data_IF_485037125411
#
_entry.id   IF_485037125411
#
_cell.length_a   1.000
_cell.length_b   1.000
_cell.length_c   1.000
_cell.angle_alpha   90.00
_cell.angle_beta   90.00
_cell.angle_gamma   90.00
#
_symmetry.space_group_name_H-M   'P 1'
#
loop_
_entity.id
_entity.type
_entity.pdbx_description
1 polymer ?
#
# COMPACT_ATOMS: atom_id res chain seq x y z
N UNK A 1 14.21 42.69 -2.25
CA UNK A 1 13.34 42.44 -2.57
C UNK A 1 13.70 40.96 -2.73
N UNK A 2 12.41 40.22 -1.60
CA UNK A 2 11.97 39.07 -1.39
C UNK A 2 12.01 37.83 -2.60
N UNK A 3 13.10 37.42 -3.52
CA UNK A 3 12.18 36.79 -4.53
C UNK A 3 11.32 35.75 -4.01
N UNK A 4 9.78 35.98 -4.50
CA UNK A 4 9.25 34.69 -4.69
C UNK A 4 9.29 33.36 -4.93
N UNK A 5 9.28 32.56 -4.74
CA UNK A 5 9.46 31.21 -5.96
C UNK A 5 8.15 30.90 -6.40
N UNK A 6 8.58 31.28 -7.39
CA UNK A 6 7.47 30.54 -8.27
C UNK A 6 7.26 29.16 -8.75
N UNK A 7 7.94 28.23 -7.63
CA UNK A 7 8.28 26.81 -7.88
C UNK A 7 7.81 25.81 -7.10
N UNK A 8 7.07 26.15 -6.15
CA UNK A 8 6.53 24.85 -5.22
C UNK A 8 6.20 23.87 -5.87
N UNK A 9 6.80 22.78 -5.92
CA UNK A 9 6.51 21.02 -6.69
C UNK A 9 4.82 20.59 -6.14
N UNK A 10 3.85 20.44 -6.71
CA UNK A 10 3.03 19.75 -5.49
C UNK A 10 2.68 18.24 -6.35
N UNK A 11 2.66 17.15 -4.89
CA UNK A 11 2.11 16.43 -4.76
C UNK A 11 0.90 15.64 -4.79
N UNK A 12 0.12 15.54 -5.87
CA UNK A 12 -1.40 15.21 -5.94
C UNK A 12 -1.33 14.12 -5.03
N UNK A 13 -2.29 13.54 -4.19
CA UNK A 13 -2.51 12.14 -3.59
C UNK A 13 -3.93 11.55 -3.26
N UNK A 14 -4.14 10.66 -4.75
CA UNK A 14 -5.88 10.38 -5.26
C UNK A 14 -6.07 9.29 -4.09
N UNK A 15 -6.49 9.06 -3.13
CA UNK A 15 -6.15 7.35 -2.03
C UNK A 15 -7.64 7.36 -1.80
N UNK A 16 -7.97 5.95 -1.53
CA UNK A 16 -9.66 5.46 -1.22
C UNK A 16 -9.25 4.19 -1.03
N UNK A 17 -10.66 3.72 -0.57
CA UNK A 17 -10.70 2.36 -0.69
C UNK A 17 -10.88 1.23 -1.89
N UNK A 18 -10.23 0.10 -2.11
CA UNK A 18 -10.61 -1.28 -3.08
C UNK A 18 -12.12 -0.84 -3.77
N UNK A 19 -12.37 -0.96 -4.87
CA UNK A 19 -13.62 -0.92 -5.55
C UNK A 19 -14.03 0.86 -5.52
N UNK A 20 -13.67 1.38 -5.09
CA UNK A 20 -14.25 3.05 -4.81
C UNK A 20 -14.18 3.58 -6.40
N UNK A 21 -13.17 3.69 -7.60
CA UNK A 21 -13.54 3.95 -8.59
C UNK A 21 -12.16 4.74 -8.91
N UNK A 22 -10.85 4.73 -8.30
CA UNK A 22 -9.60 5.33 -8.07
C UNK A 22 -8.86 5.24 -9.91
N UNK A 23 -8.99 4.08 -10.29
CA UNK A 23 -8.08 3.85 -11.57
C UNK A 23 -8.71 5.30 -12.75
N UNK A 24 -9.82 4.92 -12.99
CA UNK A 24 -10.90 5.93 -14.21
C UNK A 24 -10.94 7.69 -14.17
N UNK A 25 -10.87 8.00 -12.54
CA UNK A 25 -10.38 9.03 -11.90
C UNK A 25 -8.70 9.59 -12.25
N UNK A 26 -8.14 8.84 -11.86
CA UNK A 26 -6.63 9.10 -11.78
C UNK A 26 -6.14 8.45 -13.39
N UNK A 27 -6.69 8.18 -14.21
CA UNK A 27 -6.44 8.60 -16.05
C UNK A 27 -6.47 9.52 -16.20
N UNK A 28 -7.90 10.05 -15.91
CA UNK A 28 -8.68 11.71 -16.43
C UNK A 28 -8.32 12.45 -15.71
N UNK A 29 -7.34 12.25 -14.35
CA UNK A 29 -6.69 13.73 -14.21
C UNK A 29 -5.28 13.72 -14.32
N UNK A 30 -4.58 12.35 -14.63
CA UNK A 30 -3.55 12.91 -15.37
C UNK A 30 -3.46 13.25 -16.20
N UNK A 31 -4.25 12.87 -17.57
CA UNK A 31 -4.35 13.86 -18.17
C UNK A 31 -4.61 15.18 -18.05
N UNK A 32 -5.57 15.50 -17.61
CA UNK A 32 -5.44 16.92 -17.15
C UNK A 32 -4.70 17.86 -16.07
N UNK A 33 -3.60 16.84 -15.58
CA UNK A 33 -2.47 17.67 -15.15
C UNK A 33 -1.56 17.19 -15.86
N UNK A 34 -1.51 16.81 -17.51
CA UNK A 34 -0.41 16.11 -18.20
C UNK A 34 0.72 15.41 -17.06
N UNK A 35 0.85 14.70 -16.17
CA UNK A 35 1.58 13.92 -15.69
C UNK A 35 1.36 12.51 -15.10
N UNK A 36 2.43 11.76 -15.36
CA UNK A 36 2.39 10.37 -15.31
C UNK A 36 1.91 9.97 -13.71
N UNK A 37 1.81 8.91 -13.77
CA UNK A 37 0.78 8.12 -12.22
C UNK A 37 2.10 7.39 -11.24
N UNK A 38 1.76 7.85 -10.38
CA UNK A 38 2.94 6.95 -9.51
C UNK A 38 2.02 6.04 -8.49
N UNK A 39 1.78 5.15 -8.79
CA UNK A 39 0.86 3.88 -8.00
C UNK A 39 1.77 3.63 -6.50
N UNK A 40 0.52 3.70 -5.74
CA UNK A 40 0.57 3.27 -4.41
C UNK A 40 0.20 2.20 -3.43
N UNK A 41 -0.16 1.15 -4.38
CA UNK A 41 -0.57 -0.58 -4.21
C UNK A 41 0.51 -1.06 -4.16
N UNK A 42 0.68 -1.71 -2.94
CA UNK A 42 1.47 -2.94 -2.38
C UNK A 42 1.83 -4.49 -2.83
N UNK A 43 1.12 -4.32 -3.84
CA UNK A 43 0.06 -5.48 -4.51
C UNK A 43 0.35 -5.74 -5.96
N UNK A 44 0.17 -4.38 -6.45
CA UNK A 44 0.01 -4.11 -8.01
C UNK A 44 1.72 -4.29 -8.73
N UNK A 45 2.65 -3.83 -7.73
CA UNK A 45 3.79 -3.82 -7.81
C UNK A 45 4.12 -5.50 -8.45
N UNK A 46 4.10 -6.22 -8.25
CA UNK A 46 4.36 -7.76 -8.44
C UNK A 46 3.79 -7.88 -9.72
N UNK A 47 4.64 -8.55 -11.00
CA UNK A 47 4.23 -9.03 -12.38
C UNK A 47 3.50 -9.85 -12.75
N UNK A 48 3.85 -10.70 -11.65
CA UNK A 48 2.80 -12.37 -11.64
C UNK A 48 1.31 -11.95 -10.93
N UNK A 49 0.89 -10.97 -10.73
CA UNK A 49 -0.07 -10.96 -9.67
C UNK A 49 -1.18 -9.46 -10.60
N UNK A 50 -1.43 -9.51 -11.58
CA UNK A 50 -1.88 -8.55 -12.43
C UNK A 50 -3.88 -8.46 -12.02
N UNK A 51 -4.48 -10.08 -12.11
CA UNK A 51 -5.90 -9.98 -12.14
C UNK A 51 -6.46 -10.06 -10.80
N UNK A 52 -5.64 -10.54 -9.46
CA UNK A 52 -6.03 -10.58 -8.41
C UNK A 52 -5.71 -9.67 -7.68
N UNK A 53 -5.47 -8.67 -7.79
CA UNK A 53 -4.79 -7.09 -7.44
C UNK A 53 -5.31 -6.39 -7.89
N UNK A 54 -6.14 -6.41 -9.62
CA UNK A 54 -6.49 -5.82 -10.58
C UNK A 54 -5.71 -4.37 -10.46
N UNK A 55 -4.99 -4.45 -10.92
CA UNK A 55 -3.97 -3.92 -12.01
C UNK A 55 -4.09 -2.85 -12.97
N UNK A 56 -3.56 -2.00 -13.09
CA UNK A 56 -3.76 -1.27 -14.34
C UNK A 56 -3.85 -1.71 -15.71
N UNK A 57 -4.22 -2.00 -16.51
CA UNK A 57 -4.49 -2.90 -17.92
C UNK A 57 -3.24 -2.27 -18.63
N UNK A 58 -2.66 -3.27 -20.06
CA UNK A 58 -1.45 -2.72 -20.61
C UNK A 58 -2.11 -1.62 -21.70
N UNK A 59 -3.44 -1.68 -21.73
CA UNK A 59 -4.18 -0.25 -22.36
C UNK A 59 -3.75 0.55 -21.48
N UNK A 60 -4.49 0.99 -20.64
CA UNK A 60 -4.36 2.04 -19.17
C UNK A 60 -3.25 2.37 -18.96
N UNK A 61 -1.64 1.41 -18.94
CA UNK A 61 -0.86 2.04 -19.07
C UNK A 61 0.01 2.68 -20.39
N UNK A 62 -0.36 2.54 -21.55
CA UNK A 62 -0.46 2.76 -22.79
C UNK A 62 -0.94 4.29 -22.67
N UNK A 63 -1.71 4.83 -22.38
CA UNK A 63 -2.34 6.16 -22.42
C UNK A 63 -1.97 6.57 -21.39
N UNK A 64 -1.94 6.51 -20.04
CA UNK A 64 -0.84 6.88 -19.38
C UNK A 64 0.50 6.07 -18.52
N UNK A 65 1.33 6.95 -18.95
CA UNK A 65 2.47 6.26 -17.72
C UNK A 65 2.16 6.15 -16.68
N UNK A 66 2.63 4.50 -15.92
CA UNK A 66 2.58 4.65 -14.66
C UNK A 66 3.52 3.99 -14.13
N UNK A 67 4.04 4.56 -12.61
CA UNK A 67 5.22 4.07 -12.59
C UNK A 67 4.86 2.72 -11.35
N UNK A 68 5.99 1.96 -10.73
CA UNK A 68 5.21 1.16 -9.43
C UNK A 68 3.95 0.03 -9.99
N UNK A 69 4.16 -0.55 -11.21
CA UNK A 69 3.29 -1.53 -11.55
C UNK A 69 3.79 -2.66 -12.27
N UNK A 70 4.21 -3.53 -11.80
CA UNK A 70 4.50 -4.71 -12.77
C UNK A 70 5.93 -4.67 -12.74
N UNK A 71 6.66 -4.22 -11.42
CA UNK A 71 8.18 -3.56 -12.15
C UNK A 71 8.72 -4.60 -10.92
N UNK A 72 8.23 -5.75 -10.31
CA UNK A 72 8.84 -6.43 -8.89
C UNK A 72 8.58 -7.78 -9.43
N UNK A 73 9.27 -8.61 -9.06
CA UNK A 73 8.78 -10.27 -9.00
C UNK A 73 8.35 -10.46 -7.21
N UNK A 74 7.43 -11.57 -7.23
CA UNK A 74 6.68 -12.03 -6.12
C UNK A 74 8.11 -12.62 -4.96
N UNK A 75 9.28 -12.89 -5.56
CA UNK A 75 10.33 -12.85 -4.54
C UNK A 75 10.95 -12.22 -4.32
N UNK A 76 10.91 -10.96 -4.43
CA UNK A 76 11.55 -9.69 -3.94
C UNK A 76 10.86 -8.99 -3.18
N UNK A 77 12.42 -8.52 -1.98
CA UNK A 77 11.98 -8.17 -0.94
C UNK A 77 11.73 -6.69 -1.08
N UNK A 78 10.39 -6.51 -0.60
CA UNK A 78 10.27 -4.33 -0.99
C UNK A 78 9.58 -4.13 -0.30
N UNK A 79 9.90 -3.08 0.85
CA UNK A 79 9.13 -2.61 1.69
C UNK A 79 8.85 -1.22 1.61
N UNK A 80 7.96 -0.49 2.65
CA UNK A 80 7.24 0.58 2.37
C UNK A 80 8.74 1.77 2.98
N UNK A 81 9.86 1.25 3.21
CA UNK A 81 10.86 2.26 3.12
C UNK A 81 11.56 2.85 2.19
N UNK A 82 11.64 1.22 1.31
CA UNK A 82 12.25 0.80 -0.08
C UNK A 82 11.28 1.89 -1.26
N UNK A 83 9.63 1.79 -0.69
CA UNK A 83 9.04 2.35 -1.56
C UNK A 83 8.90 3.67 -1.77
N UNK A 84 9.24 3.99 -0.18
CA UNK A 84 9.45 5.64 0.20
C UNK A 84 10.75 6.42 -0.57
N UNK A 85 11.82 5.29 -0.60
CA UNK A 85 13.00 6.31 -1.02
C UNK A 85 12.92 6.30 -2.43
N UNK A 86 12.66 5.18 -3.55
CA UNK A 86 12.29 5.17 -4.74
C UNK A 86 11.34 6.01 -5.18
N UNK A 87 9.81 6.99 -4.09
CA UNK A 87 9.73 7.57 -4.94
C UNK A 87 10.07 8.80 -4.82
N UNK A 88 10.37 9.03 -3.85
CA UNK A 88 11.17 10.16 -3.17
C UNK A 88 12.03 10.40 -4.66
N UNK A 89 13.16 9.52 -4.86
CA UNK A 89 14.13 9.39 -5.66
C UNK A 89 13.88 9.91 -7.05
N UNK A 90 12.71 8.83 -7.66
CA UNK A 90 11.48 9.37 -8.75
C UNK A 90 11.32 10.37 -8.81
N UNK A 91 10.24 11.45 -7.98
CA UNK A 91 9.70 12.48 -7.63
C UNK A 91 11.05 13.19 -8.03
N UNK A 92 12.14 13.53 -7.72
CA UNK A 92 13.21 14.50 -7.79
C UNK A 92 14.24 14.38 -8.97
N UNK A 93 14.27 12.65 -8.90
CA UNK A 93 15.30 13.10 -10.42
C UNK A 93 14.80 13.04 -11.68
N UNK A 94 13.23 12.44 -12.10
CA UNK A 94 12.52 12.37 -12.90
C UNK A 94 11.50 13.58 -12.89
N UNK A 95 10.28 13.16 -12.37
CA UNK A 95 9.13 13.68 -12.85
C UNK A 95 9.04 15.03 -12.51
N UNK A 96 9.55 15.81 -11.13
CA UNK A 96 9.77 16.94 -10.85
C UNK A 96 10.40 18.15 -11.50
N UNK A 97 11.36 17.28 -12.81
CA UNK A 97 12.20 18.27 -13.55
C UNK A 97 11.57 18.45 -14.59
N UNK A 98 10.32 17.63 -15.31
CA UNK A 98 9.81 17.83 -16.42
C UNK A 98 8.18 18.42 -16.49
N UNK A 99 7.93 18.25 -15.19
CA UNK A 99 6.39 18.41 -14.32
C UNK A 99 6.47 19.51 -13.19
N UNK A 100 5.40 20.35 -12.93
CA UNK A 100 5.09 20.74 -11.32
C UNK A 100 4.36 20.16 -10.91
N UNK A 101 3.63 19.38 -11.45
CA UNK A 101 2.36 18.08 -10.96
C UNK A 101 3.08 16.97 -10.81
N UNK A 102 2.93 16.04 -9.55
CA UNK A 102 3.22 14.61 -9.69
C UNK A 102 1.32 13.92 -9.03
N UNK A 103 0.97 13.17 -10.00
CA UNK A 103 0.17 12.33 -9.10
C UNK A 103 0.41 10.77 -8.67
N UNK A 104 0.10 11.02 -7.09
CA UNK A 104 0.27 9.45 -6.30
C UNK A 104 -1.16 9.00 -6.24
N UNK A 105 -1.00 7.68 -6.01
CA UNK A 105 -2.45 7.14 -6.20
C UNK A 105 -2.46 5.86 -5.91
N UNK A 106 -3.49 5.25 -4.93
CA UNK A 106 -3.55 3.96 -4.08
C UNK A 106 -4.29 3.26 -3.69
N UNK A 107 -4.13 2.24 -2.35
CA UNK A 107 -5.11 1.98 -1.59
C UNK A 107 -4.10 1.24 -0.36
N UNK A 108 -2.93 1.30 -0.97
CA UNK A 108 -2.18 0.94 0.50
C UNK A 108 -1.38 1.91 1.56
N UNK A 109 -2.53 1.86 2.18
CA UNK A 109 -1.87 2.94 3.62
C UNK A 109 -0.91 3.54 3.81
N UNK A 110 0.23 1.97 4.52
CA UNK A 110 1.96 2.32 4.63
C UNK A 110 2.16 3.07 3.25
N UNK A 111 1.94 2.24 1.84
CA UNK A 111 2.50 3.24 1.15
C UNK A 111 2.46 4.51 0.91
N UNK A 112 1.29 5.01 1.16
CA UNK A 112 0.98 6.62 1.19
C UNK A 112 1.38 7.44 2.27
N UNK A 113 1.66 6.74 3.14
CA UNK A 113 1.95 7.35 4.52
C UNK A 113 3.17 7.67 4.56
N UNK A 114 4.16 6.68 4.11
CA UNK A 114 5.25 6.61 3.68
C UNK A 114 6.06 7.70 2.67
N UNK A 115 5.72 8.15 1.48
CA UNK A 115 5.64 8.89 0.95
C UNK A 115 5.51 10.27 1.74
N UNK A 116 4.13 10.77 2.42
CA UNK A 116 3.56 11.93 2.93
C UNK A 116 4.22 12.28 3.81
N UNK A 117 4.39 11.11 4.74
CA UNK A 117 4.66 11.33 6.22
C UNK A 117 6.34 11.31 6.85
N UNK A 118 7.16 9.84 5.98
CA UNK A 118 8.01 9.66 6.00
C UNK A 118 7.76 8.51 6.91
N UNK A 119 8.90 7.39 6.66
CA UNK A 119 9.11 6.23 7.85
C UNK A 119 10.07 6.44 8.53
N UNK A 120 10.53 5.93 9.80
CA UNK A 120 11.18 6.15 10.56
C UNK A 120 12.43 4.98 10.43
N UNK A 121 13.42 5.69 9.97
CA UNK A 121 14.73 4.75 9.44
C UNK A 121 14.77 3.63 10.41
N UNK A 122 13.99 2.44 10.38
CA UNK A 122 14.33 1.11 10.77
C UNK A 122 15.44 0.52 9.99
N UNK A 123 16.31 -0.42 10.37
CA UNK A 123 17.54 -1.06 9.99
C UNK A 123 16.70 -1.99 9.31
N UNK A 124 17.13 -2.46 7.98
CA UNK A 124 16.66 -3.67 6.99
C UNK A 124 17.13 -4.91 7.79
N UNK A 125 15.71 -5.87 8.07
CA UNK A 125 16.41 -7.12 8.84
C UNK A 125 17.22 -7.95 8.13
N UNK A 126 18.30 -8.45 8.46
CA UNK A 126 19.26 -9.39 7.48
C UNK A 126 18.61 -10.66 7.58
N UNK A 127 18.46 -11.54 6.32
CA UNK A 127 17.99 -12.73 6.20
C UNK A 127 18.42 -13.87 7.19
N UNK A 128 19.94 -13.41 7.88
CA UNK A 128 20.16 -14.69 8.85
C UNK A 128 19.44 -14.70 9.95
N UNK A 129 19.10 -13.30 10.61
CA UNK A 129 17.97 -12.91 11.62
C UNK A 129 16.77 -12.83 11.73
N UNK A 130 16.35 -13.00 10.29
CA UNK A 130 14.77 -13.44 10.17
C UNK A 130 14.67 -14.94 10.16
N UNK A 131 15.70 -15.81 9.59
CA UNK A 131 14.93 -17.18 9.23
C UNK A 131 15.82 -17.81 11.20
N UNK A 132 16.80 -17.17 11.76
CA UNK A 132 16.60 -17.28 13.32
C UNK A 132 14.92 -17.18 13.88
N UNK A 133 14.84 -16.17 13.92
CA UNK A 133 13.48 -15.65 14.51
C UNK A 133 12.76 -16.28 14.22
N UNK A 134 12.37 -16.83 12.77
CA UNK A 134 11.34 -17.64 12.25
C UNK A 134 11.47 -18.99 13.01
N UNK A 135 12.32 -19.59 13.41
CA UNK A 135 12.58 -20.95 13.67
C UNK A 135 12.55 -20.86 15.17
N UNK A 136 12.94 -19.40 15.64
CA UNK A 136 12.85 -19.20 17.35
C UNK A 136 11.15 -19.42 17.46
N UNK A 137 10.53 -18.64 16.86
CA UNK A 137 8.98 -18.94 16.98
C UNK A 137 8.44 -20.02 16.57
N UNK A 138 9.01 -20.45 15.44
CA UNK A 138 8.13 -22.66 15.48
C UNK A 138 8.62 -22.98 16.86
N UNK A 139 9.71 -23.43 17.57
CA UNK A 139 10.29 -23.95 18.52
C UNK A 139 9.87 -23.57 19.77
N UNK A 140 9.76 -22.04 20.44
CA UNK A 140 9.81 -21.68 21.18
C UNK A 140 8.47 -21.02 21.90
N UNK A 141 7.82 -21.02 20.59
CA UNK A 141 5.86 -20.36 20.45
C UNK A 141 6.50 -18.45 20.88
N UNK A 142 5.27 -17.95 20.80
CA UNK A 142 5.02 -16.41 20.34
C UNK A 142 5.06 -15.74 22.12
N UNK A 143 4.82 -16.80 23.24
CA UNK A 143 4.44 -16.14 24.70
C UNK A 143 5.85 -15.93 24.86
N UNK A 144 7.08 -16.40 24.93
CA UNK A 144 8.53 -16.94 24.98
C UNK A 144 8.99 -15.56 24.61
N UNK A 145 9.10 -15.58 22.76
CA UNK A 145 9.06 -13.92 22.72
C UNK A 145 8.68 -12.49 23.35
N UNK A 146 7.36 -12.81 23.97
CA UNK A 146 7.01 -11.71 24.16
C UNK A 146 7.30 -11.47 25.47
N UNK A 147 7.91 -12.03 26.20
CA UNK A 147 8.68 -12.19 27.30
C UNK A 147 9.87 -11.57 27.63
N UNK A 148 10.73 -12.30 25.90
CA UNK A 148 12.11 -11.77 25.94
C UNK A 148 11.89 -10.16 25.23
N UNK A 149 10.70 -9.83 24.68
CA UNK A 149 10.45 -8.56 24.09
C UNK A 149 10.78 -7.48 25.47
N UNK A 150 9.87 -7.73 26.28
CA UNK A 150 9.65 -7.26 27.38
C UNK A 150 11.10 -6.97 28.53
N UNK A 151 11.85 -8.20 28.59
CA UNK A 151 13.19 -7.59 28.41
C UNK A 151 14.10 -6.65 27.95
N UNK A 152 14.08 -6.59 27.03
CA UNK A 152 15.03 -5.78 25.45
C UNK A 152 14.71 -4.85 25.36
N UNK A 153 13.02 -4.24 25.27
CA UNK A 153 12.28 -3.48 25.33
C UNK A 153 11.04 -3.29 25.52
N UNK A 154 11.16 -2.94 27.18
CA UNK A 154 9.93 -2.61 27.63
C UNK A 154 9.05 -1.79 27.22
N UNK A 155 9.32 -0.52 26.70
CA UNK A 155 8.42 0.20 26.22
C UNK A 155 7.43 0.13 25.13
N UNK A 156 8.16 -0.81 24.13
CA UNK A 156 7.63 -1.24 22.67
C UNK A 156 6.93 -2.25 23.33
N UNK A 157 6.91 -2.90 24.51
CA UNK A 157 6.40 -4.33 24.85
C UNK A 157 4.74 -3.70 25.20
N UNK A 158 5.13 -2.64 26.17
CA UNK A 158 3.54 -2.07 26.78
C UNK A 158 2.49 -2.12 25.83
N UNK A 159 3.09 -1.28 24.41
CA UNK A 159 2.25 -1.01 23.15
C UNK A 159 1.55 -2.07 21.82
N UNK A 160 2.50 -2.97 22.08
CA UNK A 160 2.80 -3.91 21.11
C UNK A 160 1.89 -4.63 21.12
N UNK A 161 0.47 -5.06 20.23
CA UNK A 161 -0.06 -6.24 20.10
C UNK A 161 0.35 -7.23 20.27
N UNK A 162 0.48 -8.38 21.33
CA UNK A 162 1.17 -9.51 21.85
C UNK A 162 0.67 -10.15 21.19
N UNK A 163 -0.47 -10.26 20.39
CA UNK A 163 -1.01 -11.40 19.71
C UNK A 163 -0.52 -11.71 18.16
N UNK A 164 0.11 -10.64 17.72
CA UNK A 164 0.20 -10.19 16.56
C UNK A 164 1.95 -10.59 16.57
N UNK A 165 2.43 -11.98 15.92
CA UNK A 165 3.51 -12.64 16.17
C UNK A 165 4.50 -11.66 15.38
N UNK A 166 3.97 -11.43 14.06
CA UNK A 166 4.94 -10.31 13.08
C UNK A 166 5.57 -9.55 13.89
N UNK A 167 4.56 -8.25 14.66
CA UNK A 167 5.06 -7.09 15.19
C UNK A 167 6.33 -7.49 16.51
N UNK A 168 6.19 -8.40 17.26
CA UNK A 168 6.96 -8.81 18.42
C UNK A 168 8.17 -9.49 17.57
N UNK A 169 7.70 -10.39 16.84
CA UNK A 169 9.27 -11.09 15.90
C UNK A 169 9.82 -10.12 15.47
N UNK A 170 9.39 -8.83 15.10
CA UNK A 170 10.30 -7.54 13.98
C UNK A 170 10.64 -6.56 14.74
N UNK A 171 10.21 -6.59 16.00
CA UNK A 171 10.76 -5.88 16.95
C UNK A 171 11.70 -6.51 17.59
N UNK A 172 12.33 -8.23 18.29
CA UNK A 172 13.14 -8.05 18.36
C UNK A 172 14.37 -8.61 17.24
N UNK A 173 13.97 -9.05 16.04
CA UNK A 173 15.49 -9.06 15.21
C UNK A 173 15.72 -7.47 15.06
N UNK A 174 15.22 -6.55 15.34
CA UNK A 174 15.60 -5.23 15.37
C UNK A 174 16.41 -5.28 16.44
N UNK A 175 15.91 -5.40 17.59
CA UNK A 175 16.97 -5.43 19.30
C UNK A 175 18.10 -6.48 18.84
N UNK A 176 17.95 -7.64 18.47
CA UNK A 176 19.14 -8.54 18.03
C UNK A 176 20.29 -8.44 16.86
N UNK A 177 19.70 -7.47 15.61
CA UNK A 177 20.70 -7.03 14.58
C UNK A 177 21.29 -6.10 15.13
N UNK A 178 20.81 -5.38 16.02
CA UNK A 178 21.36 -4.11 15.96
C UNK A 178 21.92 -3.48 17.94
N UNK A 179 21.68 -4.43 18.79
CA UNK A 179 22.16 -4.40 20.14
C UNK A 179 20.97 -3.16 20.85
N UNK A 180 20.38 -2.35 20.09
CA UNK A 180 19.23 -1.34 20.18
C UNK A 180 17.80 -1.55 20.82
N UNK A 181 17.27 -1.07 21.60
CA UNK A 181 15.66 -0.95 21.61
C UNK A 181 15.45 -0.72 19.91
N UNK A 182 13.95 -1.11 19.57
CA UNK A 182 13.04 -1.15 18.31
C UNK A 182 12.44 0.49 18.87
N UNK A 183 12.10 0.54 20.23
CA UNK A 183 11.89 1.99 20.76
C UNK A 183 12.94 3.48 20.14
N UNK A 184 14.08 2.88 19.93
CA UNK A 184 14.71 4.21 19.64
C UNK A 184 15.10 4.64 18.50
N UNK A 185 14.53 3.47 17.35
CA UNK A 185 14.00 3.76 16.22
C UNK A 185 13.18 4.14 15.74
N UNK A 186 11.85 4.20 16.53
CA UNK A 186 10.51 4.90 16.50
C UNK A 186 10.44 5.90 16.94
N UNK A 187 10.90 7.00 15.83
CA UNK A 187 11.00 8.80 16.30
C UNK A 187 9.40 9.09 16.26
N UNK A 188 8.16 8.79 15.14
CA UNK A 188 7.07 8.94 14.84
C UNK A 188 7.12 10.30 14.50
N UNK A 189 8.51 11.05 14.29
CA UNK A 189 8.81 12.29 13.50
C UNK A 189 8.33 12.31 11.64
N UNK A 190 7.31 13.21 11.99
CA UNK A 190 6.97 13.52 10.53
C UNK A 190 8.28 13.95 9.51
N UNK A 191 8.77 13.48 8.36
CA UNK A 191 9.65 14.31 7.47
C UNK A 191 9.24 15.40 6.97
N UNK A 192 10.31 16.04 6.48
CA UNK A 192 9.58 17.30 5.95
C UNK A 192 10.15 16.73 4.26
N UNK A 193 8.81 17.27 3.91
CA UNK A 193 9.27 17.26 1.99
C UNK A 193 9.20 18.25 1.06
N UNK A 194 10.62 18.39 0.38
CA UNK A 194 10.76 19.58 -0.55
C UNK A 194 8.97 20.30 -1.21
N UNK A 195 8.08 19.63 -1.51
CA UNK A 195 6.96 19.50 -2.32
C UNK A 195 5.80 19.93 -1.29
N UNK A 196 4.86 20.47 -1.99
CA UNK A 196 3.81 19.94 -1.00
C UNK A 196 2.56 19.48 -1.74
N UNK A 197 1.69 18.81 -0.63
CA UNK A 197 1.02 17.64 -0.63
C UNK A 197 -0.14 18.15 -0.21
N UNK A 198 -1.53 17.74 -1.22
CA UNK A 198 -2.88 17.57 -1.69
C UNK A 198 -2.95 16.80 -1.42
N UNK A 199 -4.41 16.17 -0.73
CA UNK A 199 -4.85 14.62 -0.37
C UNK A 199 -6.24 14.75 -0.93
N UNK A 200 -6.51 13.79 -1.76
CA UNK A 200 -8.02 13.81 -2.22
C UNK A 200 -8.28 12.27 -1.63
N UNK A 201 -9.55 12.26 -0.86
CA UNK A 201 -10.12 10.96 -0.38
C UNK A 201 -11.28 10.67 -1.31
N UNK A 202 -11.50 9.51 -1.77
CA UNK A 202 -12.21 8.86 -2.49
C UNK A 202 -13.36 7.97 -1.64
N UNK A 203 -14.82 8.01 -1.77
CA UNK A 203 -15.65 7.14 -1.00
C UNK A 203 -16.59 7.26 -1.70
N UNK A 204 -17.89 6.29 -1.29
CA UNK A 204 -19.32 6.03 -1.73
C UNK A 204 -20.11 5.42 -0.56
N UNK A 205 -21.45 5.48 -0.79
CA UNK A 205 -22.21 4.47 -0.05
C UNK A 205 -21.41 3.07 0.12
N UNK A 206 -21.66 2.83 1.40
CA UNK A 206 -21.25 1.46 1.64
C UNK A 206 -21.49 0.47 1.19
N UNK A 207 -23.00 0.42 0.85
CA UNK A 207 -24.03 -0.55 0.43
C UNK A 207 -23.18 -0.59 -1.58
N UNK A 208 -23.35 0.26 -2.06
CA UNK A 208 -22.41 0.66 -3.70
C UNK A 208 -21.16 -0.17 -3.59
N UNK A 209 -19.96 0.19 -2.19
CA UNK A 209 -18.65 -0.24 -2.36
C UNK A 209 -18.65 -1.39 -2.23
N UNK A 210 -19.98 -2.39 -1.17
CA UNK A 210 -19.99 -3.30 -1.62
C UNK A 210 -20.29 -4.29 -2.75
N UNK A 211 -21.14 -3.60 -3.16
CA UNK A 211 -21.55 -4.40 -5.45
C UNK A 211 -20.56 -4.58 -5.79
N UNK A 212 -19.63 -3.37 -5.89
CA UNK A 212 -18.63 -3.16 -7.04
C UNK A 212 -17.63 -4.18 -6.21
N UNK A 213 -17.27 -4.32 -5.25
CA UNK A 213 -16.36 -5.12 -4.32
C UNK A 213 -16.84 -6.91 -5.19
N UNK A 214 -17.83 -7.26 -4.84
CA UNK A 214 -18.62 -8.29 -4.88
C UNK A 214 -19.03 -8.73 -6.64
N UNK A 215 -18.69 -7.54 -7.77
CA UNK A 215 -18.89 -7.66 -8.54
C UNK A 215 -17.84 -7.64 -9.15
N UNK A 216 -16.61 -6.94 -8.70
CA UNK A 216 -15.15 -7.02 -9.10
C UNK A 216 -14.35 -8.37 -8.81
N UNK A 217 -14.53 -9.14 -8.09
CA UNK A 217 -14.34 -10.54 -7.71
C UNK A 217 -14.72 -11.47 -8.83
N UNK A 218 -16.37 -11.27 -9.46
CA UNK A 218 -16.80 -11.89 -10.49
C UNK A 218 -15.91 -11.73 -11.55
N UNK A 219 -15.29 -10.83 -12.15
CA UNK A 219 -14.89 -10.44 -13.11
C UNK A 219 -13.13 -10.96 -12.90
N UNK A 220 -12.74 -10.69 -11.82
CA UNK A 220 -10.95 -11.36 -11.95
C UNK A 220 -11.43 -13.09 -11.75
N UNK A 221 -12.59 -13.76 -11.49
CA UNK A 221 -12.61 -15.44 -11.86
C UNK A 221 -12.22 -15.21 -13.35
N UNK A 222 -13.56 -14.55 -14.02
CA UNK A 222 -13.72 -14.49 -15.51
C UNK A 222 -12.14 -13.97 -16.49
N UNK A 223 -11.55 -13.07 -16.04
CA UNK A 223 -10.50 -12.52 -16.30
C UNK A 223 -9.30 -14.44 -16.16
N UNK A 224 -9.41 -14.79 -15.11
CA UNK A 224 -8.48 -15.99 -15.11
C UNK A 224 -7.77 -16.17 -13.80
N UNK A 225 -7.91 -15.22 -12.59
CA UNK A 225 -7.63 -15.47 -10.99
C UNK A 225 -7.08 -16.81 -10.56
N UNK A 226 -8.08 -17.89 -11.16
CA UNK A 226 -8.06 -19.41 -10.80
C UNK A 226 -6.53 -19.42 -11.50
N UNK A 227 -6.23 -19.47 -12.40
CA UNK A 227 -4.85 -19.73 -13.22
C UNK A 227 -3.89 -18.84 -12.88
N UNK A 228 -4.11 -18.10 -12.63
CA UNK A 228 -2.88 -17.31 -11.90
C UNK A 228 -2.37 -17.24 -10.84
N UNK A 229 -3.27 -17.93 -9.90
CA UNK A 229 -3.17 -18.08 -8.27
C UNK A 229 -2.59 -19.35 -8.59
N UNK A 230 -3.03 -20.10 -9.48
CA UNK A 230 -2.43 -21.84 -10.04
C UNK A 230 -0.78 -21.40 -9.88
N UNK A 231 -0.76 -20.35 -11.14
CA UNK A 231 0.78 -20.58 -11.10
C UNK A 231 1.75 -19.91 -10.41
N UNK A 232 1.41 -19.09 -9.31
CA UNK A 232 2.17 -18.60 -8.15
C UNK A 232 2.11 -19.60 -6.99
N UNK A 233 1.36 -20.42 -7.10
CA UNK A 233 0.79 -21.41 -5.65
C UNK A 233 2.29 -22.16 -5.72
N UNK A 234 3.53 -22.64 -6.14
CA UNK A 234 4.73 -23.03 -5.81
C UNK A 234 5.19 -22.39 -4.78
N UNK A 235 5.23 -20.65 -4.84
CA UNK A 235 5.58 -19.61 -3.78
C UNK A 235 4.24 -19.10 -3.06
N UNK A 236 3.76 -19.85 -2.56
CA UNK A 236 2.35 -19.47 -1.39
C UNK A 236 2.73 -19.52 -0.28
N UNK A 237 4.44 -19.89 0.05
CA UNK A 237 4.99 -18.96 1.65
C UNK A 237 5.49 -17.07 1.37
N UNK A 238 5.37 -17.18 0.35
CA UNK A 238 6.15 -15.67 -0.04
C UNK A 238 4.96 -14.23 0.71
N UNK A 239 5.79 -13.28 1.40
CA UNK A 239 5.11 -12.35 1.77
C UNK A 239 4.46 -11.67 0.69
N UNK A 240 4.49 -11.46 -0.61
CA UNK A 240 3.37 -10.99 -1.80
C UNK A 240 2.09 -11.38 -2.07
N UNK A 241 2.06 -13.03 -1.58
CA UNK A 241 0.84 -13.91 -1.80
C UNK A 241 -0.10 -13.83 -0.22
N UNK A 242 0.86 -13.33 0.58
CA UNK A 242 -0.32 -13.12 1.89
C UNK A 242 -1.25 -12.02 1.97
N UNK A 243 -2.00 -12.09 0.71
CA UNK A 243 -2.60 -11.00 0.17
C UNK A 243 -4.57 -12.22 0.48
N UNK A 244 -5.54 -10.83 -0.06
CA UNK A 244 -6.80 -11.21 -0.28
C UNK A 244 -6.65 -11.84 -1.91
N UNK A 245 -7.52 -12.74 -2.25
CA UNK A 245 -7.63 -13.54 -3.48
C UNK A 245 -6.78 -14.99 -3.70
N UNK A 246 -5.55 -14.56 -3.45
CA UNK A 246 -4.96 -15.71 -3.69
C UNK A 246 -4.34 -16.87 -2.19
N UNK A 247 -4.59 -16.54 -1.12
CA UNK A 247 -4.93 -17.16 0.05
C UNK A 247 -5.97 -17.99 -0.01
N UNK A 248 -7.44 -17.65 -0.50
CA UNK A 248 -8.67 -17.99 -0.35
C UNK A 248 -8.38 -18.90 -1.49
N UNK A 249 -7.67 -18.73 -2.74
CA UNK A 249 -7.27 -20.12 -4.14
C UNK A 249 -6.53 -20.65 -3.42
N UNK A 250 -5.22 -20.65 -2.69
CA UNK A 250 -5.01 -21.84 -2.24
C UNK A 250 -5.89 -22.18 -1.19
N UNK A 251 -6.20 -21.90 -0.63
CA UNK A 251 -7.20 -23.00 0.40
C UNK A 251 -7.94 -24.04 -0.45
N UNK A 252 -8.17 -23.38 -1.37
CA UNK A 252 -9.43 -24.04 -2.55
C UNK A 252 -8.42 -25.24 -3.40
N UNK A 253 -7.10 -24.99 -3.52
CA UNK A 253 -6.18 -26.34 -4.18
C UNK A 253 -5.69 -27.31 -3.18
N UNK A 254 -5.61 -26.40 -1.94
CA UNK A 254 -4.87 -27.79 -0.97
C UNK A 254 -6.27 -27.97 -0.36
N UNK A 255 -7.67 -27.99 -0.68
CA UNK A 255 -8.77 -28.78 -0.65
C UNK A 255 -9.59 -28.64 0.46
N UNK A 256 -9.31 -27.10 1.67
CA UNK A 256 -9.52 -27.00 2.95
C UNK A 256 -11.23 -26.70 2.56
N UNK A 257 -11.51 -25.79 1.83
CA UNK A 257 -12.33 -25.05 0.82
C UNK A 257 -13.00 -25.70 -0.19
N UNK A 258 -14.08 -25.18 -1.21
CA UNK A 258 -14.37 -25.54 -2.55
C UNK A 258 -14.04 -23.92 -3.45
N UNK A 259 -14.19 -24.08 -4.23
CA UNK A 259 -14.18 -22.80 -5.36
C UNK A 259 -15.50 -21.88 -5.05
N UNK A 260 -16.69 -22.19 -4.74
CA UNK A 260 -17.69 -21.05 -4.67
C UNK A 260 -17.21 -20.40 -3.29
N UNK A 261 -16.91 -21.55 -2.17
CA UNK A 261 -16.76 -20.89 -0.53
C UNK A 261 -15.32 -20.21 -0.86
N UNK A 262 -14.48 -20.02 -1.62
CA UNK A 262 -13.20 -19.44 -2.09
C UNK A 262 -14.15 -18.24 -2.54
N UNK A 263 -14.43 -18.02 -3.60
CA UNK A 263 -15.02 -16.82 -4.01
C UNK A 263 -15.83 -15.50 -3.08
N UNK A 264 -16.20 -16.56 -2.18
CA UNK A 264 -17.20 -15.82 -1.47
C UNK A 264 -16.73 -15.33 -0.28
N UNK A 265 -15.26 -16.09 0.04
CA UNK A 265 -14.06 -15.46 1.25
C UNK A 265 -13.51 -14.69 0.40
N UNK A 266 -13.13 -14.41 -0.83
CA UNK A 266 -12.36 -12.89 -1.39
C UNK A 266 -13.28 -12.42 -1.01
N UNK A 267 -14.60 -12.12 -1.17
CA UNK A 267 -15.65 -11.13 -1.54
C UNK A 267 -15.75 -10.60 -0.26
N UNK A 268 -15.63 -11.31 0.62
CA UNK A 268 -15.75 -11.34 2.24
C UNK A 268 -14.95 -10.26 2.73
N UNK A 269 -13.21 -10.89 2.46
CA UNK A 269 -11.81 -10.33 2.81
C UNK A 269 -11.78 -8.98 2.47
N UNK A 270 -12.14 -8.84 0.91
CA UNK A 270 -12.42 -7.74 0.32
C UNK A 270 -13.08 -6.68 0.94
N UNK A 271 -13.94 -6.90 1.74
CA UNK A 271 -14.75 -5.92 1.85
C UNK A 271 -14.37 -5.58 3.47
N UNK A 272 -13.71 -6.75 4.15
CA UNK A 272 -12.96 -6.13 5.46
C UNK A 272 -11.65 -5.00 5.29
N UNK A 273 -11.32 -5.34 3.98
CA UNK A 273 -10.26 -4.59 3.77
C UNK A 273 -10.39 -3.38 3.54
N UNK A 274 -11.14 -3.29 2.67
CA UNK A 274 -11.64 -1.55 2.11
C UNK A 274 -12.40 -1.15 3.93
N UNK A 275 -12.58 -1.75 5.28
CA UNK A 275 -13.27 -1.38 5.73
C UNK A 275 -11.98 -0.73 6.58
N UNK A 276 -11.30 -1.40 6.45
CA UNK A 276 -10.06 -0.84 7.35
C UNK A 276 -8.85 0.11 6.91
N UNK A 277 -9.02 0.02 5.45
CA UNK A 277 -8.56 1.65 4.54
C UNK A 277 -9.23 2.93 4.32
N UNK A 278 -10.53 2.58 4.99
CA UNK A 278 -11.56 3.69 5.07
C UNK A 278 -11.44 4.05 6.84
N UNK A 279 -11.12 3.16 7.42
CA UNK A 279 -10.64 3.61 9.17
C UNK A 279 -9.34 4.04 9.15
N UNK A 280 -8.75 3.86 8.22
CA UNK A 280 -7.37 3.68 8.17
C UNK A 280 -7.17 5.66 7.88
N UNK A 281 -7.72 6.29 6.61
CA UNK A 281 -7.69 7.26 6.02
C UNK A 281 -8.42 8.50 6.33
N UNK A 282 -9.84 7.94 7.37
CA UNK A 282 -10.67 8.86 7.84
C UNK A 282 -9.52 9.48 9.11
N UNK A 283 -8.64 9.48 9.69
CA UNK A 283 -7.84 9.85 10.99
C UNK A 283 -6.71 11.01 10.16
N UNK A 284 -6.97 11.35 8.84
CA UNK A 284 -5.92 12.20 8.43
C UNK A 284 -7.12 13.36 8.07
N UNK A 285 -6.98 14.23 8.82
CA UNK A 285 -8.06 15.55 9.10
C UNK A 285 -7.65 16.11 7.27
N UNK A 286 -7.00 16.08 6.99
CA UNK A 286 -6.35 17.29 5.43
C UNK A 286 -6.56 16.92 4.43
N UNK A 287 -7.43 15.19 4.49
CA UNK A 287 -7.60 15.08 2.99
C UNK A 287 -9.13 15.76 2.74
N UNK A 288 -9.15 16.08 1.78
CA UNK A 288 -10.78 16.46 1.00
C UNK A 288 -11.15 15.01 0.24
N UNK A 289 -12.62 14.85 0.55
CA UNK A 289 -13.11 14.05 0.49
C UNK A 289 -14.71 14.09 -0.99
N UNK A 290 -14.58 13.16 -1.65
CA UNK A 290 -15.08 13.59 -2.93
C UNK A 290 -15.95 12.20 -3.25
N UNK A 291 -17.37 12.27 -4.04
CA UNK A 291 -17.67 11.11 -4.93
C UNK A 291 -17.01 11.12 -5.93
N UNK A 292 -16.12 9.75 -6.04
CA UNK A 292 -15.61 9.54 -7.65
C UNK A 292 -16.36 10.04 -8.98
N UNK A 293 -17.12 10.07 -9.14
CA UNK A 293 -18.26 10.46 -10.20
C UNK A 293 -18.27 12.07 -10.46
N UNK A 294 -17.89 12.82 -9.12
CA UNK A 294 -17.77 14.14 -9.18
C UNK A 294 -16.64 14.80 -9.69
N UNK A 295 -15.95 14.36 -11.10
CA UNK A 295 -15.03 14.28 -11.69
C UNK A 295 -14.80 16.23 -11.72
N UNK A 296 -15.72 16.42 -12.34
CA UNK A 296 -15.30 18.20 -12.83
C UNK A 296 -14.66 19.02 -11.53
N UNK A 297 -15.75 18.30 -10.57
CA UNK A 297 -15.45 18.90 -8.55
C UNK A 297 -14.42 18.50 -8.35
N UNK A 298 -13.93 17.68 -8.62
CA UNK A 298 -12.23 17.53 -8.53
C UNK A 298 -11.56 18.02 -8.67
N UNK A 299 -11.45 18.09 -10.49
CA UNK A 299 -10.70 19.02 -11.19
C UNK A 299 -10.64 20.43 -10.50
N UNK A 300 -11.73 20.72 -10.47
CA UNK A 300 -11.76 22.29 -9.99
C UNK A 300 -11.46 22.37 -8.42
N UNK A 301 -11.27 21.52 -8.20
CA UNK A 301 -10.47 21.78 -6.37
C UNK A 301 -9.39 21.46 -6.37
N UNK A 302 -8.83 20.46 -7.23
CA UNK A 302 -7.04 20.40 -7.72
C UNK A 302 -6.52 22.12 -8.49
N UNK A 303 -7.45 22.59 -9.59
CA UNK A 303 -6.72 23.68 -10.17
C UNK A 303 -6.83 24.63 -8.97
N UNK A 304 -7.92 25.06 -7.94
CA UNK A 304 -7.74 25.88 -7.10
C UNK A 304 -6.54 25.47 -6.06
N UNK A 305 -6.50 24.39 -5.78
CA UNK A 305 -5.43 23.80 -5.05
C UNK A 305 -3.54 24.58 -5.58
N UNK A 306 -3.61 24.27 -6.98
CA UNK A 306 -2.56 24.35 -7.63
C UNK A 306 -2.70 26.40 -7.65
N UNK A 307 -3.39 26.97 -8.00
CA UNK A 307 -3.19 28.50 -7.59
C UNK A 307 -3.19 29.36 -6.55
N UNK A 308 -3.23 28.98 -5.70
CA UNK A 308 -2.79 28.71 -4.22
C UNK A 308 -1.86 28.72 -4.30
N UNK A 309 -0.85 30.76 -3.96
CA UNK A 309 0.89 30.86 -3.50
C UNK A 309 0.73 30.26 -2.42
#
# INVERSE_FOLDING_TARGET
>A
MIQLSHDMKTLIVVLGPTGVGKTELCLSLAEHLGTPIVNADSRQIFAELPIGTAAPTAEQQKHVKHYFVGNRHIEDYYSAAQYEADVIKLLKEDIFKNHDVALLTGGSMMYIDAVCNGIDDIPTVRDDIREWMKARLANEGLDTLVEELKKLDPEHWAIVDKKNPRRVVHALEICHQTGKTYTSFRTNKKKSRPFRIVKIGLNRDRSELYDRINQRVHVMMQEGLEAEARGVYAYRDQTALRTVGYKEMFAYFDGAIDLHEAVRQIQSHSREYMRKQLTWFKRDETIQWFHPDNIKEIIKYVDSCLKME
#
